data_IF_602080043959
#
_entry.id   IF_602080043959
#
_cell.length_a   1.000
_cell.length_b   1.000
_cell.length_c   1.000
_cell.angle_alpha   90.00
_cell.angle_beta   90.00
_cell.angle_gamma   90.00
#
_symmetry.space_group_name_H-M   'P 1'
#
loop_
_entity.id
_entity.type
_entity.pdbx_description
1 polymer ?
#
# COMPACT_ATOMS: atom_id res chain seq x y z
N UNK A 1 -27.66 -45.85 51.23
CA UNK A 1 -27.44 -46.07 49.94
C UNK A 1 -27.47 -44.85 49.21
N UNK A 2 -26.02 -44.62 49.10
CA UNK A 2 -25.65 -43.16 48.41
C UNK A 2 -25.61 -43.12 47.38
N UNK A 3 -26.66 -42.10 46.90
CA UNK A 3 -26.13 -41.81 45.46
C UNK A 3 -25.51 -40.76 44.73
N UNK A 4 -24.08 -41.27 44.66
CA UNK A 4 -23.28 -40.50 43.68
C UNK A 4 -23.50 -40.01 42.36
N UNK A 5 -24.30 -38.70 42.07
CA UNK A 5 -24.62 -37.65 41.17
C UNK A 5 -22.88 -37.36 40.32
N UNK A 6 -22.48 -37.86 38.87
CA UNK A 6 -21.68 -37.71 38.50
C UNK A 6 -21.99 -36.36 37.78
N UNK A 7 -21.43 -35.39 38.00
CA UNK A 7 -21.50 -33.69 36.99
C UNK A 7 -20.47 -33.56 36.54
N UNK A 8 -21.22 -34.41 34.68
CA UNK A 8 -20.01 -34.45 33.91
C UNK A 8 -20.16 -32.40 33.52
N UNK A 9 -18.70 -31.92 33.76
CA UNK A 9 -18.61 -30.85 33.36
C UNK A 9 -17.85 -31.07 31.92
N UNK A 10 -18.99 -30.42 31.14
CA UNK A 10 -18.47 -30.22 29.59
C UNK A 10 -17.69 -28.73 29.66
N UNK A 11 -16.18 -29.22 28.87
CA UNK A 11 -15.65 -28.53 28.62
C UNK A 11 -15.80 -28.25 27.55
N UNK A 12 -16.26 -27.10 27.14
CA UNK A 12 -16.37 -26.55 25.62
C UNK A 12 -15.18 -25.86 25.22
N UNK A 13 -14.35 -26.32 24.61
CA UNK A 13 -13.27 -25.86 23.71
C UNK A 13 -13.59 -25.06 22.86
N UNK A 14 -13.66 -23.66 23.18
CA UNK A 14 -13.57 -22.63 21.95
C UNK A 14 -12.52 -22.52 21.53
N UNK A 15 -12.66 -22.92 19.49
CA UNK A 15 -12.08 -22.62 18.65
C UNK A 15 -12.40 -21.34 18.38
N UNK A 16 -10.77 -20.64 18.28
CA UNK A 16 -10.49 -19.65 18.30
C UNK A 16 -10.48 -19.05 16.55
N UNK A 17 -11.55 -18.72 15.77
CA UNK A 17 -11.48 -18.53 14.63
C UNK A 17 -10.53 -17.25 14.12
N UNK A 18 -9.44 -17.87 13.56
CA UNK A 18 -8.78 -17.16 12.54
C UNK A 18 -9.49 -15.54 12.31
N UNK A 19 -9.21 -14.22 12.23
CA UNK A 19 -9.43 -13.43 11.73
C UNK A 19 -8.44 -12.47 11.41
N UNK A 20 -8.64 -11.35 10.38
CA UNK A 20 -8.00 -10.44 9.49
C UNK A 20 -7.63 -9.12 10.50
N UNK A 21 -7.05 -9.17 11.85
CA UNK A 21 -6.69 -7.73 11.91
C UNK A 21 -6.86 -6.82 11.74
N UNK A 22 -7.57 -5.79 11.47
CA UNK A 22 -7.26 -4.27 10.75
C UNK A 22 -7.01 -3.28 12.11
N UNK A 23 -5.92 -2.43 11.08
CA UNK A 23 -5.45 -1.60 12.44
C UNK A 23 -5.60 -0.34 11.05
N UNK A 24 -6.37 1.09 11.53
CA UNK A 24 -6.23 1.95 10.71
C UNK A 24 -5.21 2.96 11.02
N UNK A 25 -3.84 3.64 10.52
CA UNK A 25 -3.04 4.13 11.07
C UNK A 25 -2.82 5.33 10.68
N UNK A 26 -3.71 5.80 9.17
CA UNK A 26 -4.02 6.90 8.78
C UNK A 26 -5.63 6.91 8.28
N UNK A 27 -6.54 7.14 9.15
CA UNK A 27 -7.92 7.38 8.62
C UNK A 27 -8.43 8.81 7.94
N UNK A 28 -8.93 8.72 6.76
CA UNK A 28 -9.32 9.82 5.99
C UNK A 28 -10.50 10.10 5.52
N UNK A 29 -11.06 11.20 5.66
CA UNK A 29 -12.28 11.44 5.06
C UNK A 29 -12.10 11.61 3.94
N UNK A 30 -13.46 10.98 3.09
CA UNK A 30 -13.41 10.97 1.16
C UNK A 30 -14.89 10.98 0.95
N UNK A 31 -15.50 11.22 -0.30
CA UNK A 31 -16.34 11.34 -0.38
C UNK A 31 -16.59 9.77 -1.20
N UNK A 32 -15.89 9.40 -1.73
CA UNK A 32 -15.53 8.01 -3.17
C UNK A 32 -14.47 7.38 -1.91
N UNK A 33 -15.01 6.32 -1.64
CA UNK A 33 -14.19 4.96 -0.77
C UNK A 33 -14.14 3.80 -1.99
N UNK A 34 -13.29 2.86 -1.72
CA UNK A 34 -13.23 1.81 -2.74
C UNK A 34 -14.19 1.24 -2.05
N UNK A 35 -14.80 0.26 -3.52
CA UNK A 35 -15.81 -0.33 -3.84
C UNK A 35 -15.45 -2.08 -4.48
N UNK A 36 -16.22 -3.07 -4.44
CA UNK A 36 -16.01 -4.00 -4.43
C UNK A 36 -16.12 -4.27 -6.03
N UNK A 37 -14.81 -4.25 -7.32
CA UNK A 37 -14.59 -4.09 -8.63
C UNK A 37 -13.77 -3.15 -9.16
N UNK A 38 -13.81 -2.14 -8.58
CA UNK A 38 -13.19 -0.99 -8.59
C UNK A 38 -11.04 -1.45 -8.60
N UNK A 39 -10.29 -1.03 -9.50
CA UNK A 39 -9.10 -0.98 -9.52
C UNK A 39 -8.11 -0.25 -8.91
N UNK A 40 -7.85 -0.18 -8.17
CA UNK A 40 -7.45 0.34 -6.72
C UNK A 40 -5.73 0.44 -7.11
N UNK A 41 -4.87 1.24 -6.36
CA UNK A 41 -3.54 1.51 -6.55
C UNK A 41 -2.75 1.73 -5.08
N UNK A 42 -1.94 0.60 -4.61
CA UNK A 42 -1.78 0.29 -3.28
C UNK A 42 -0.41 0.28 -2.99
N UNK A 43 0.32 1.26 -1.97
CA UNK A 43 1.45 0.79 -1.87
C UNK A 43 1.54 0.28 -0.59
N UNK A 44 2.35 -0.45 -0.21
CA UNK A 44 2.85 -1.34 0.88
C UNK A 44 3.85 -1.91 1.10
N UNK A 45 3.85 -2.22 2.13
CA UNK A 45 5.34 -3.10 2.77
C UNK A 45 4.77 -4.30 3.28
N UNK A 46 5.40 -5.32 3.32
CA UNK A 46 4.70 -7.05 3.45
C UNK A 46 6.03 -7.48 4.31
N UNK A 47 5.48 -7.93 5.98
CA UNK A 47 6.71 -8.45 6.72
C UNK A 47 5.89 -9.88 7.28
N UNK A 48 6.94 -10.84 7.62
CA UNK A 48 6.92 -11.98 8.49
C UNK A 48 6.13 -11.42 9.57
N UNK A 49 5.15 -12.10 10.51
CA UNK A 49 4.92 -11.85 11.39
C UNK A 49 6.20 -12.74 12.83
N UNK A 50 6.40 -12.69 13.90
CA UNK A 50 7.29 -13.27 14.26
C UNK A 50 7.30 -12.75 15.63
N UNK A 51 7.07 -13.74 16.81
CA UNK A 51 6.42 -13.59 18.17
C UNK A 51 5.19 -12.67 18.20
N UNK A 52 4.14 -12.31 17.38
CA UNK A 52 3.22 -11.27 17.52
C UNK A 52 3.59 -9.64 17.10
N UNK A 53 4.89 -9.54 16.30
CA UNK A 53 5.69 -8.42 16.20
C UNK A 53 5.85 -8.36 14.85
N UNK A 54 6.25 -7.12 14.22
CA UNK A 54 6.67 -7.51 12.95
C UNK A 54 7.95 -7.56 12.57
N UNK A 55 8.22 -9.07 11.54
CA UNK A 55 9.15 -9.80 11.44
C UNK A 55 9.93 -9.43 10.32
N UNK A 56 10.66 -9.79 10.09
CA UNK A 56 11.66 -9.90 8.45
C UNK A 56 10.65 -9.16 7.28
N UNK A 57 11.19 -8.30 6.37
CA UNK A 57 10.42 -7.73 5.00
C UNK A 57 10.87 -9.03 4.26
N UNK A 58 9.57 -9.22 3.67
CA UNK A 58 9.79 -10.66 2.45
C UNK A 58 9.51 -9.34 0.83
N UNK A 59 8.64 -8.36 0.86
CA UNK A 59 8.10 -7.64 -0.31
C UNK A 59 7.83 -6.08 0.01
N UNK A 60 8.40 -5.37 -0.86
CA UNK A 60 7.61 -3.99 -0.55
C UNK A 60 7.57 -2.85 -1.60
N UNK A 61 6.48 -2.95 -2.53
CA UNK A 61 6.17 -1.81 -3.47
C UNK A 61 7.22 -0.26 -3.06
N UNK A 62 7.70 0.15 -2.31
CA UNK A 62 8.16 1.66 -2.25
C UNK A 62 9.86 0.74 -2.15
N UNK A 63 10.87 -0.35 -2.32
CA UNK A 63 11.73 -0.29 -3.06
C UNK A 63 11.15 -0.58 -4.98
N UNK A 64 10.54 -0.57 -5.53
CA UNK A 64 9.98 -0.78 -6.69
C UNK A 64 9.87 0.85 -7.06
N UNK A 65 9.40 1.98 -6.06
CA UNK A 65 8.57 2.76 -6.27
C UNK A 65 7.14 3.36 -7.47
N UNK A 66 6.74 2.22 -7.42
CA UNK A 66 5.32 1.98 -7.87
C UNK A 66 4.52 1.55 -7.13
N UNK A 67 3.02 1.45 -6.56
CA UNK A 67 2.10 0.85 -6.48
C UNK A 67 1.97 -0.17 -6.96
N UNK A 68 1.47 -1.40 -6.12
CA UNK A 68 0.48 -2.44 -6.97
C UNK A 68 -0.60 -1.93 -7.26
N UNK A 69 -1.03 -2.81 -8.52
CA UNK A 69 -2.37 -1.92 -9.40
C UNK A 69 -3.44 -3.31 -9.15
N UNK A 70 -4.35 -3.37 -9.17
CA UNK A 70 -5.28 -4.67 -8.68
C UNK A 70 -6.94 -4.51 -8.78
N UNK A 71 -7.64 -5.38 -9.08
CA UNK A 71 -9.15 -5.18 -8.97
C UNK A 71 -9.61 -5.69 -7.35
N UNK A 72 -10.21 -5.09 -6.31
CA UNK A 72 -10.18 -5.78 -5.57
C UNK A 72 -11.95 -5.93 -5.21
N UNK A 73 -11.75 -7.60 -4.35
CA UNK A 73 -13.36 -7.58 -4.11
C UNK A 73 -13.40 -9.19 -5.76
N UNK A 74 -12.27 -9.20 -6.28
CA UNK A 74 -12.59 -10.07 -7.10
C UNK A 74 -11.67 -11.58 -7.59
N UNK A 75 -10.90 -11.70 -6.10
CA UNK A 75 -9.93 -13.02 -5.93
C UNK A 75 -8.24 -12.32 -6.90
N UNK A 76 -8.66 -11.20 -7.13
CA UNK A 76 -6.61 -10.79 -7.82
C UNK A 76 -5.53 -11.23 -6.81
N UNK A 77 -5.70 -11.12 -5.59
CA UNK A 77 -4.93 -11.08 -4.76
C UNK A 77 -5.48 -11.92 -3.59
N UNK A 78 -4.70 -12.24 -2.23
CA UNK A 78 -4.70 -12.90 -1.31
C UNK A 78 -6.05 -12.31 -0.71
N UNK A 79 -6.71 -13.37 -0.09
CA UNK A 79 -8.69 -12.73 0.15
C UNK A 79 -8.10 -12.22 1.49
N UNK A 80 -7.14 -12.01 2.43
CA UNK A 80 -6.96 -10.75 3.30
C UNK A 80 -6.96 -9.37 2.67
N UNK A 81 -6.35 -9.53 1.73
CA UNK A 81 -6.60 -7.87 0.57
C UNK A 81 -7.35 -7.30 0.55
N UNK A 82 -8.39 -8.60 -0.09
CA UNK A 82 -9.15 -8.84 -1.36
C UNK A 82 -10.67 -8.02 -0.53
N UNK A 83 -10.98 -8.94 0.77
CA UNK A 83 -12.24 -7.98 1.55
C UNK A 83 -11.74 -7.12 2.72
N UNK A 84 -10.73 -6.61 2.71
CA UNK A 84 -9.76 -5.29 3.63
C UNK A 84 -9.66 -4.51 3.24
N UNK A 85 -9.59 -4.47 1.81
CA UNK A 85 -9.33 -3.10 1.27
C UNK A 85 -9.93 -2.16 0.69
N UNK A 86 -11.36 -2.78 0.70
CA UNK A 86 -12.92 -2.25 0.68
C UNK A 86 -13.10 -0.84 1.56
N UNK A 87 -14.08 0.22 1.15
CA UNK A 87 -14.26 0.97 1.68
C UNK A 87 -13.20 1.87 2.54
N UNK A 88 -12.34 2.14 1.84
CA UNK A 88 -10.99 2.66 1.92
C UNK A 88 -11.05 3.66 1.32
N UNK A 89 -10.55 5.28 1.70
CA UNK A 89 -10.36 6.34 0.88
C UNK A 89 -8.94 6.63 0.23
N UNK A 90 -8.47 7.53 -0.60
CA UNK A 90 -7.32 7.52 -1.56
C UNK A 90 -6.54 8.28 0.29
N UNK A 91 -5.38 7.65 0.62
CA UNK A 91 -4.50 8.35 1.29
C UNK A 91 -4.31 8.03 2.95
N UNK A 92 -5.65 7.00 2.79
CA UNK A 92 -5.62 6.22 4.04
C UNK A 92 -4.59 5.11 4.47
N UNK A 93 -4.09 5.01 5.31
CA UNK A 93 -3.41 3.78 6.01
C UNK A 93 -3.98 2.80 6.34
N UNK A 94 -3.28 1.47 6.24
CA UNK A 94 -3.81 0.45 7.08
C UNK A 94 -2.89 -0.83 7.08
N UNK A 95 -3.22 -1.09 8.54
CA UNK A 95 -1.63 -2.39 8.91
C UNK A 95 -2.99 -3.72 8.95
N UNK A 96 -2.72 -4.70 8.34
CA UNK A 96 -3.78 -5.68 7.98
C UNK A 96 -2.34 -6.76 9.27
N UNK A 97 -2.92 -7.68 9.60
CA UNK A 97 -2.40 -8.73 10.22
C UNK A 97 -3.30 -9.85 9.88
N UNK A 98 -3.09 -10.79 8.85
CA UNK A 98 -2.78 -11.93 7.92
C UNK A 98 -2.86 -13.13 8.51
N UNK A 99 -3.63 -13.98 9.16
CA UNK A 99 -3.40 -15.35 8.97
C UNK A 99 -3.46 -15.95 7.86
N UNK A 100 -2.59 -17.04 8.18
CA UNK A 100 -2.16 -18.14 6.47
C UNK A 100 -3.74 -18.43 5.88
N UNK A 101 -4.94 -19.13 6.39
CA UNK A 101 -5.97 -18.63 6.05
C UNK A 101 -6.49 -18.10 4.83
N UNK A 102 -6.33 -16.64 5.48
CA UNK A 102 -6.44 -15.57 4.27
C UNK A 102 -5.41 -14.92 3.38
N UNK A 103 -4.30 -15.66 3.43
CA UNK A 103 -2.61 -15.29 3.02
C UNK A 103 -2.33 -16.59 2.00
N UNK A 104 -1.40 -17.53 2.01
CA UNK A 104 -1.03 -18.10 1.40
C UNK A 104 -1.11 -19.65 2.17
N UNK A 105 -1.43 -19.92 3.17
CA UNK A 105 -2.01 -21.24 3.66
C UNK A 105 -1.24 -22.03 4.03
N UNK A 106 -1.25 -23.15 3.10
CA UNK A 106 -0.02 -24.46 3.52
C UNK A 106 0.87 -24.31 2.44
N UNK A 107 0.76 -23.42 1.13
CA UNK A 107 1.89 -23.37 0.66
C UNK A 107 2.90 -22.21 0.78
N UNK A 108 4.40 -22.40 0.68
CA UNK A 108 5.31 -21.75 0.29
C UNK A 108 5.23 -20.80 -0.69
N UNK A 109 5.67 -19.54 -0.84
CA UNK A 109 5.84 -18.47 -1.82
C UNK A 109 6.79 -17.92 -1.90
N UNK A 110 7.65 -18.05 -2.42
CA UNK A 110 8.77 -17.25 -2.76
C UNK A 110 9.50 -17.32 -1.40
N UNK A 111 9.82 -15.60 -0.78
CA UNK A 111 11.11 -15.93 0.48
C UNK A 111 9.44 -16.13 1.64
N UNK A 112 8.19 -16.58 1.37
CA UNK A 112 7.42 -16.60 2.44
C UNK A 112 6.98 -18.47 2.53
N UNK A 113 7.67 -18.71 3.88
CA UNK A 113 6.98 -20.04 4.22
C UNK A 113 5.53 -20.67 4.02
N UNK A 114 5.20 -21.69 4.32
CA UNK A 114 4.24 -21.99 4.51
C UNK A 114 3.63 -21.63 5.79
N UNK A 115 2.16 -21.56 6.25
CA UNK A 115 1.45 -21.16 7.27
C UNK A 115 2.58 -20.01 8.05
N UNK A 116 2.44 -19.22 6.96
CA UNK A 116 2.87 -18.00 7.91
C UNK A 116 1.63 -16.69 7.48
N UNK A 117 2.01 -16.24 9.10
CA UNK A 117 1.03 -14.86 9.42
C UNK A 117 2.19 -13.99 8.97
N UNK A 118 1.10 -12.68 8.01
CA UNK A 118 1.65 -12.15 7.17
C UNK A 118 1.42 -10.10 8.01
N UNK A 119 2.19 -9.19 8.25
CA UNK A 119 1.68 -8.42 8.32
C UNK A 119 2.12 -7.42 7.22
N UNK A 120 1.01 -6.51 7.42
CA UNK A 120 1.03 -5.64 6.26
C UNK A 120 0.84 -4.26 6.36
N UNK A 121 1.56 -3.84 5.89
CA UNK A 121 1.07 -1.75 6.22
C UNK A 121 0.75 -1.43 4.88
N UNK A 122 -0.22 -0.87 4.74
CA UNK A 122 -0.76 -0.50 2.86
C UNK A 122 -1.02 0.70 3.05
N UNK A 123 -1.19 1.26 2.16
CA UNK A 123 -1.07 2.81 1.77
C UNK A 123 -2.07 3.39 0.39
N UNK A 124 -3.73 3.82 0.07
CA UNK A 124 -4.39 3.45 -0.97
C UNK A 124 -4.05 4.68 -1.69
N UNK A 125 -3.10 4.88 -2.81
CA UNK A 125 -2.65 5.86 -3.28
C UNK A 125 -3.50 6.66 -4.85
N UNK A 126 -4.90 5.61 -5.02
CA UNK A 126 -5.79 5.84 -6.18
C UNK A 126 -6.52 5.07 -6.44
N UNK A 127 -7.50 5.32 -6.95
CA UNK A 127 -8.65 4.59 -7.61
C UNK A 127 -9.32 4.88 -8.99
N UNK A 128 -9.25 3.84 -9.70
CA UNK A 128 -8.87 4.30 -11.32
C UNK A 128 -10.14 5.01 -11.26
N UNK A 129 -10.54 6.28 -12.31
CA UNK A 129 -11.31 6.85 -13.00
C UNK A 129 -11.94 7.98 -11.69
N UNK A 130 -10.77 7.84 -10.15
CA UNK A 130 -11.27 8.96 -9.36
C UNK A 130 -10.27 9.69 -9.04
N UNK A 131 -10.27 11.47 -9.28
CA UNK A 131 -9.26 12.60 -9.16
C UNK A 131 -8.60 12.61 -7.78
N UNK A 132 -7.33 11.94 -7.54
CA UNK A 132 -7.04 12.47 -6.37
C UNK A 132 -7.40 13.54 -5.30
N UNK A 133 -7.75 13.35 -4.73
CA UNK A 133 -7.93 14.84 -3.35
C UNK A 133 -6.58 15.84 -3.95
N UNK A 134 -6.77 16.72 -3.71
CA UNK A 134 -5.62 17.77 -3.46
C UNK A 134 -5.30 18.28 -1.83
N UNK A 135 -6.41 17.99 -0.74
CA UNK A 135 -5.78 18.16 0.48
C UNK A 135 -6.53 16.61 1.16
N UNK A 136 -6.06 15.71 1.69
CA UNK A 136 -6.03 15.04 2.66
C UNK A 136 -6.17 15.08 4.08
N UNK A 137 -7.36 15.36 4.13
CA UNK A 137 -8.12 15.06 6.25
C UNK A 137 -8.23 13.97 6.77
N UNK A 138 -7.51 14.33 7.92
CA UNK A 138 -7.05 13.25 8.76
C UNK A 138 -8.32 13.36 9.52
N UNK A 139 -8.97 11.96 9.79
CA UNK A 139 -9.96 12.00 10.82
C UNK A 139 -9.04 11.92 12.08
N UNK A 140 -9.07 13.20 12.78
CA UNK A 140 -8.95 13.01 14.41
C UNK A 140 -9.54 11.81 15.14
N UNK A 141 -9.38 10.80 15.37
CA UNK A 141 -10.32 10.34 16.21
C UNK A 141 -10.16 11.03 17.84
N UNK A 142 -11.58 11.71 18.08
CA UNK A 142 -12.10 11.93 19.12
C UNK A 142 -13.32 11.49 19.90
N UNK A 143 -13.01 11.03 20.85
CA UNK A 143 -14.49 10.95 22.53
C UNK A 143 -15.42 11.43 22.35
N UNK A 144 -16.58 11.26 22.32
CA UNK A 144 -17.84 11.41 23.35
C UNK A 144 -18.13 12.95 24.04
N UNK A 145 -19.07 13.81 24.16
CA UNK A 145 -20.26 13.48 24.88
C UNK A 145 -20.93 15.39 24.39
N UNK A 146 -22.11 15.51 24.51
CA UNK A 146 -22.66 16.37 24.05
C UNK A 146 -23.13 17.91 24.53
N UNK A 147 -23.55 18.70 23.59
CA UNK A 147 -24.34 20.04 23.83
C UNK A 147 -24.05 21.19 24.70
N UNK A 148 -24.31 22.66 24.03
CA UNK A 148 -25.26 23.53 24.25
C UNK A 148 -23.96 24.34 25.20
N UNK A 149 -23.74 26.05 24.22
CA UNK A 149 -24.60 27.26 24.44
C UNK A 149 -24.20 28.14 23.71
N UNK A 150 -24.91 28.61 22.86
CA UNK A 150 -25.81 30.26 22.73
C UNK A 150 -25.16 31.03 22.33
N UNK A 151 -24.62 31.87 21.59
CA UNK A 151 -24.75 33.41 21.37
C UNK A 151 -23.77 34.55 21.62
N UNK A 152 -23.10 35.43 21.32
CA UNK A 152 -23.70 36.72 20.83
C UNK A 152 -22.26 37.33 19.82
N UNK A 153 -22.47 37.17 18.84
CA UNK A 153 -23.01 38.93 17.80
C UNK A 153 -21.75 39.59 17.92
N UNK A 154 -21.37 40.23 16.52
CA UNK A 154 -21.48 41.82 16.51
C UNK A 154 -20.32 41.81 15.12
N UNK A 155 -21.18 42.14 13.94
CA UNK A 155 -20.84 42.18 12.65
C UNK A 155 -19.74 44.08 12.27
N UNK A 156 -19.00 43.77 11.24
CA UNK A 156 -18.49 45.09 10.54
C UNK A 156 -17.09 44.81 9.23
N UNK A 157 -17.25 45.17 8.23
CA UNK A 157 -17.81 45.73 7.06
C UNK A 157 -16.50 45.84 6.27
N UNK A 158 -16.92 45.57 4.77
CA UNK A 158 -16.50 46.43 3.53
C UNK A 158 -15.30 47.03 3.36
N UNK A 159 -14.61 47.36 2.14
CA UNK A 159 -15.32 46.98 0.62
C UNK A 159 -13.64 47.19 0.02
N UNK A 160 -13.78 47.28 -1.07
CA UNK A 160 -12.67 47.92 -2.20
C UNK A 160 -12.00 47.27 -2.78
N UNK A 161 -11.42 47.33 -3.94
CA UNK A 161 -12.09 47.59 -5.73
C UNK A 161 -10.56 47.68 -6.49
N UNK A 162 -10.88 46.97 -7.69
CA UNK A 162 -10.41 47.20 -8.97
C UNK A 162 -8.71 47.50 -9.18
N UNK A 163 -8.40 47.15 -10.29
CA UNK A 163 -7.39 47.57 -11.29
C UNK A 163 -6.48 46.85 -11.77
N UNK A 164 -6.76 46.34 -12.65
CA UNK A 164 -6.48 46.73 -14.47
C UNK A 164 -4.99 46.65 -14.97
N UNK A 165 -4.68 46.01 -16.07
CA UNK A 165 -4.37 45.39 -17.04
C UNK A 165 -2.36 45.82 -17.25
N UNK A 166 -2.12 45.47 -18.63
CA UNK A 166 -0.88 45.81 -19.57
C UNK A 166 0.44 44.50 -19.12
N UNK A 167 1.08 43.75 -19.82
CA UNK A 167 1.06 44.20 -21.30
C UNK A 167 1.81 42.48 -21.57
N UNK A 168 1.69 41.90 -22.97
CA UNK A 168 2.55 42.24 -23.70
C UNK A 168 4.20 41.50 -24.05
N UNK A 169 4.59 40.57 -24.33
CA UNK A 169 5.45 40.17 -25.33
C UNK A 169 6.91 40.68 -25.44
N UNK A 170 8.00 40.02 -24.80
CA UNK A 170 9.12 40.12 -25.27
C UNK A 170 9.90 38.44 -25.19
N UNK A 171 10.08 38.15 -27.10
CA UNK A 171 11.17 37.55 -27.29
C UNK A 171 12.50 37.49 -26.43
N UNK A 172 12.99 36.31 -26.49
CA UNK A 172 14.35 35.52 -26.67
C UNK A 172 15.49 35.09 -26.15
N UNK A 173 15.86 34.19 -26.19
CA UNK A 173 16.95 33.53 -25.48
C UNK A 173 16.78 32.94 -24.28
N UNK A 174 17.13 31.46 -24.00
CA UNK A 174 18.43 31.03 -23.98
C UNK A 174 18.84 29.67 -24.26
N UNK A 175 18.78 28.76 -25.02
CA UNK A 175 19.39 27.64 -25.68
C UNK A 175 20.57 27.34 -24.75
N UNK A 176 20.32 26.12 -23.79
CA UNK A 176 21.43 25.84 -23.06
C UNK A 176 21.15 24.26 -22.56
N UNK A 177 21.32 22.96 -22.90
CA UNK A 177 22.37 22.27 -23.43
C UNK A 177 22.04 21.25 -24.17
N UNK A 178 22.41 20.68 -24.98
CA UNK A 178 22.40 19.38 -25.71
C UNK A 178 23.38 18.75 -25.47
N UNK A 179 23.76 17.26 -25.57
CA UNK A 179 24.74 16.71 -25.35
C UNK A 179 25.86 16.62 -26.51
N UNK A 180 27.36 16.55 -26.30
CA UNK A 180 28.33 16.75 -27.27
C UNK A 180 29.19 15.80 -26.17
N UNK A 181 30.23 15.11 -26.64
CA UNK A 181 30.54 14.13 -27.44
C UNK A 181 31.10 12.99 -27.04
N UNK A 182 30.81 11.98 -28.27
CA UNK A 182 31.86 10.71 -28.41
C UNK A 182 33.53 10.79 -29.21
N UNK A 183 34.18 9.94 -28.88
CA UNK A 183 34.87 9.59 -30.43
C UNK A 183 36.27 9.75 -30.03
N UNK A 184 37.00 8.67 -29.67
CA UNK A 184 38.18 8.38 -30.05
C UNK A 184 38.61 7.05 -30.43
N UNK A 185 38.55 6.11 -31.57
CA UNK A 185 38.61 5.08 -32.16
C UNK A 185 40.26 5.16 -32.73
N UNK A 186 41.25 4.15 -32.46
CA UNK A 186 42.18 2.86 -33.08
C UNK A 186 43.00 2.52 -32.61
N UNK A 187 43.14 0.80 -32.46
CA UNK A 187 44.06 0.85 -33.87
C UNK A 187 44.09 -1.48 -33.62
N UNK A 188 43.47 -1.76 -34.11
CA UNK A 188 44.01 -2.39 -35.40
C UNK A 188 44.91 -3.43 -35.21
N UNK A 189 45.50 -5.07 -35.73
CA UNK A 189 44.57 -5.88 -36.23
C UNK A 189 45.09 -7.27 -36.00
N UNK A 190 45.20 -8.41 -37.11
CA UNK A 190 45.33 -9.37 -37.15
C UNK A 190 44.45 -10.97 -36.14
N UNK A 191 43.92 -11.46 -36.40
CA UNK A 191 44.07 -12.78 -37.36
C UNK A 191 45.18 -14.07 -36.90
N UNK A 192 44.39 -15.11 -36.51
CA UNK A 192 45.20 -16.74 -37.03
C UNK A 192 44.52 -17.53 -36.50
N UNK A 193 43.89 -18.25 -37.16
CA UNK A 193 43.65 -19.79 -37.29
C UNK A 193 44.37 -20.77 -36.13
N UNK A 194 43.21 -21.54 -35.60
CA UNK A 194 42.92 -22.57 -36.64
C UNK A 194 43.85 -23.94 -35.85
N UNK A 195 43.45 -24.89 -34.78
CA UNK A 195 44.23 -26.20 -34.89
C UNK A 195 42.96 -26.60 -33.65
N UNK A 196 42.74 -27.56 -33.70
CA UNK A 196 43.39 -28.97 -34.17
C UNK A 196 44.13 -30.24 -32.62
N UNK A 197 43.12 -31.08 -32.69
CA UNK A 197 44.14 -32.46 -32.09
C UNK A 197 44.43 -32.35 -30.02
N UNK A 198 43.58 -32.65 -29.38
CA UNK A 198 43.79 -34.41 -28.99
C UNK A 198 44.85 -34.01 -27.55
N UNK A 199 44.41 -34.56 -26.50
CA UNK A 199 45.19 -35.54 -26.16
C UNK A 199 44.09 -36.41 -24.75
N UNK A 200 43.95 -37.31 -24.86
CA UNK A 200 43.48 -38.58 -24.60
C UNK A 200 44.86 -38.90 -23.42
N UNK A 201 45.03 -39.32 -22.23
CA UNK A 201 45.37 -40.34 -21.56
C UNK A 201 45.95 -40.29 -20.14
N UNK A 202 45.12 -41.12 -18.75
CA UNK A 202 45.41 -41.27 -17.89
C UNK A 202 44.58 -40.87 -16.66
#
# INVERSE_FOLDING_TARGET
>A
MRLSTISILALASSVLAAEVKIEVTKAVECERKTQKGDRIHVHYRGNLEENGEVGKEFDSSYSRGQPLSFVVGKGSVIKGWDDNLIDMCIGEKRVLTIPPEFGYGDRAMGPIPAKSTLIFETELTGIEGVPKPEIIIEKTSSSSSNAADTATDSASSLSDKATEKATEAATGGVKSVISEAAEAVKTALADTDGDGQEHNEL
#
